data_IF_077079498717
#
_entry.id   IF_077079498717
#
_cell.length_a   1.000
_cell.length_b   1.000
_cell.length_c   1.000
_cell.angle_alpha   90.00
_cell.angle_beta   90.00
_cell.angle_gamma   90.00
#
_symmetry.space_group_name_H-M   'P 1'
#
loop_
_entity.id
_entity.type
_entity.pdbx_description
1 polymer ?
#
# COMPACT_ATOMS: atom_id res chain seq x y z
N UNK A 1 11.32 -28.36 15.57
CA UNK A 1 10.42 -29.14 14.51
C UNK A 1 11.22 -30.48 15.08
N UNK A 2 10.10 -31.28 15.79
CA UNK A 2 10.62 -32.67 16.29
C UNK A 2 11.13 -33.64 15.68
N UNK A 3 12.28 -33.91 15.95
CA UNK A 3 12.67 -35.06 15.16
C UNK A 3 11.75 -36.34 15.14
N UNK A 4 11.57 -36.99 14.35
CA UNK A 4 11.36 -38.29 14.20
C UNK A 4 11.86 -39.27 15.32
N UNK A 5 12.89 -39.16 15.20
CA UNK A 5 13.86 -40.00 16.36
C UNK A 5 13.86 -39.65 18.16
N UNK A 6 13.61 -38.61 18.04
CA UNK A 6 13.06 -38.06 19.60
C UNK A 6 11.96 -38.10 20.09
N UNK A 7 10.98 -38.73 19.35
CA UNK A 7 9.93 -39.10 19.48
C UNK A 7 9.80 -40.76 19.50
N UNK A 8 10.79 -41.51 19.31
CA UNK A 8 10.76 -42.36 19.63
C UNK A 8 12.01 -43.19 20.64
N UNK A 9 13.02 -42.07 20.66
CA UNK A 9 14.06 -42.46 21.96
C UNK A 9 14.37 -43.43 21.60
N UNK A 10 14.97 -44.23 20.21
CA UNK A 10 15.71 -45.07 20.41
C UNK A 10 16.86 -44.95 19.82
N UNK A 11 18.29 -45.54 20.20
CA UNK A 11 19.77 -45.17 19.69
C UNK A 11 19.74 -45.59 18.24
N UNK A 12 20.66 -44.92 17.23
CA UNK A 12 20.82 -44.97 15.85
C UNK A 12 21.19 -46.90 15.58
N UNK A 13 21.49 -47.07 16.29
CA UNK A 13 21.90 -48.72 15.95
C UNK A 13 20.96 -49.77 15.97
N UNK A 14 19.79 -49.28 16.47
CA UNK A 14 18.98 -50.46 15.62
C UNK A 14 18.10 -50.33 14.94
N UNK A 15 17.93 -49.82 13.96
CA UNK A 15 17.42 -49.45 12.51
C UNK A 15 17.17 -50.67 11.91
N UNK A 16 16.02 -50.82 11.92
CA UNK A 16 15.21 -51.94 10.99
C UNK A 16 15.59 -51.90 9.50
N UNK A 17 15.83 -52.79 8.51
CA UNK A 17 15.61 -52.58 7.30
C UNK A 17 15.76 -51.20 6.57
N UNK A 18 16.67 -50.63 6.04
CA UNK A 18 16.90 -49.49 5.94
C UNK A 18 16.60 -48.75 4.76
N UNK A 19 15.53 -49.17 4.37
CA UNK A 19 14.75 -48.83 3.15
C UNK A 19 13.03 -48.22 4.02
N UNK A 20 12.75 -49.55 5.09
CA UNK A 20 11.38 -49.07 5.72
C UNK A 20 11.72 -47.46 6.59
N UNK A 21 12.94 -47.33 7.11
CA UNK A 21 13.48 -46.56 8.31
C UNK A 21 13.24 -45.29 7.29
N UNK A 22 13.82 -45.03 6.53
CA UNK A 22 14.07 -43.83 5.24
C UNK A 22 12.52 -43.16 4.91
N UNK A 23 11.49 -44.27 4.33
CA UNK A 23 10.59 -44.16 4.16
C UNK A 23 9.81 -43.52 5.08
N UNK A 24 9.78 -44.09 6.41
CA UNK A 24 8.73 -43.93 7.42
C UNK A 24 9.04 -42.29 7.97
N UNK A 25 10.67 -42.34 7.78
CA UNK A 25 10.83 -40.45 8.32
C UNK A 25 10.71 -40.01 7.27
N UNK A 26 10.34 -39.86 6.17
CA UNK A 26 10.25 -39.20 4.95
C UNK A 26 8.62 -38.43 5.37
N UNK A 27 7.72 -40.16 5.27
CA UNK A 27 6.66 -39.79 4.99
C UNK A 27 5.94 -39.07 6.76
N UNK A 28 6.36 -39.41 7.58
CA UNK A 28 6.23 -38.54 8.89
C UNK A 28 6.44 -37.08 8.85
N UNK A 29 7.69 -36.86 8.38
CA UNK A 29 7.76 -35.08 8.21
C UNK A 29 7.54 -34.44 7.58
N UNK A 30 6.95 -34.96 5.93
CA UNK A 30 5.98 -34.08 4.92
C UNK A 30 4.52 -34.21 5.72
N UNK A 31 4.03 -35.55 6.57
CA UNK A 31 2.83 -35.81 7.17
C UNK A 31 2.56 -34.55 8.10
N UNK A 32 3.51 -34.68 9.04
CA UNK A 32 3.38 -33.49 9.61
C UNK A 32 3.08 -31.61 9.81
N UNK A 33 4.13 -31.24 8.82
CA UNK A 33 4.39 -30.11 7.81
C UNK A 33 3.02 -30.26 7.34
N UNK A 34 2.26 -31.01 6.92
CA UNK A 34 0.98 -31.08 6.07
C UNK A 34 0.07 -30.82 6.93
N UNK A 35 -0.06 -31.48 7.96
CA UNK A 35 -0.93 -31.10 8.82
C UNK A 35 -0.98 -29.46 9.82
N UNK A 36 0.38 -29.26 10.13
CA UNK A 36 0.24 -28.16 10.51
C UNK A 36 -0.28 -26.60 9.72
N UNK A 37 0.21 -27.35 7.87
CA UNK A 37 -0.74 -26.07 7.22
C UNK A 37 -1.70 -26.20 6.95
N UNK A 38 -2.37 -27.59 7.30
CA UNK A 38 -4.14 -27.03 7.07
C UNK A 38 -4.41 -26.83 8.27
N UNK A 39 -4.23 -26.74 9.17
CA UNK A 39 -4.61 -26.33 10.22
C UNK A 39 -4.77 -24.82 10.52
N UNK A 40 -3.45 -24.32 9.95
CA UNK A 40 -3.63 -22.81 9.89
C UNK A 40 -4.10 -22.69 8.93
N UNK A 41 -4.55 -23.45 7.33
CA UNK A 41 -5.54 -22.61 6.59
C UNK A 41 -6.91 -22.40 7.20
N UNK A 42 -7.35 -24.04 7.88
CA UNK A 42 -8.83 -23.34 8.75
C UNK A 42 -8.61 -22.25 9.69
N UNK A 43 -7.74 -21.78 10.00
CA UNK A 43 -7.91 -20.92 11.29
C UNK A 43 -7.77 -19.60 10.55
N UNK A 44 -7.49 -19.47 9.35
CA UNK A 44 -7.05 -18.45 8.24
C UNK A 44 -8.59 -17.90 8.22
N UNK A 45 -9.53 -18.79 7.51
CA UNK A 45 -10.60 -18.58 6.91
C UNK A 45 -11.20 -17.89 7.48
N UNK A 46 -11.96 -17.85 9.22
CA UNK A 46 -12.77 -16.92 9.88
C UNK A 46 -11.99 -15.85 9.95
N UNK A 47 -10.75 -15.71 10.37
CA UNK A 47 -9.74 -14.30 10.38
C UNK A 47 -9.89 -13.93 8.75
N UNK A 48 -9.83 -14.40 7.58
CA UNK A 48 -10.21 -13.44 6.20
C UNK A 48 -11.57 -13.10 6.33
N UNK A 49 -12.56 -14.03 7.07
CA UNK A 49 -13.85 -13.27 6.42
C UNK A 49 -14.34 -11.90 7.18
N UNK A 50 -13.43 -11.95 8.40
CA UNK A 50 -13.73 -10.85 9.30
C UNK A 50 -12.80 -9.43 8.72
N UNK A 51 -11.84 -9.97 8.60
CA UNK A 51 -11.04 -8.48 7.73
C UNK A 51 -12.04 -8.11 6.59
N UNK A 52 -12.58 -9.06 5.23
CA UNK A 52 -13.21 -8.80 4.54
C UNK A 52 -14.51 -8.14 4.66
N UNK A 53 -15.47 -8.24 5.57
CA UNK A 53 -16.15 -7.45 6.74
C UNK A 53 -15.56 -6.11 6.75
N UNK A 54 -14.41 -6.03 7.57
CA UNK A 54 -14.10 -4.75 8.28
C UNK A 54 -13.74 -3.65 6.90
N UNK A 55 -12.81 -4.57 5.92
CA UNK A 55 -12.54 -3.78 4.71
C UNK A 55 -14.38 -3.45 3.57
N UNK A 56 -15.06 -4.17 4.06
CA UNK A 56 -16.30 -3.59 2.72
C UNK A 56 -16.41 -2.09 4.06
N UNK A 57 -16.84 -2.44 5.28
CA UNK A 57 -17.35 -1.40 5.40
C UNK A 57 -16.61 0.27 5.63
N UNK A 58 -15.42 -0.63 5.23
CA UNK A 58 -13.93 0.51 5.13
C UNK A 58 -14.17 1.68 4.03
N UNK A 59 -14.29 0.55 2.68
CA UNK A 59 -14.63 0.70 1.39
C UNK A 59 -15.61 1.55 1.34
N UNK A 60 -17.17 1.43 2.02
CA UNK A 60 -18.25 2.04 1.96
C UNK A 60 -18.13 3.31 2.21
N UNK A 61 -17.49 4.02 3.81
CA UNK A 61 -17.51 4.82 4.40
C UNK A 61 -16.38 5.70 3.39
N UNK A 62 -14.96 5.03 2.62
CA UNK A 62 -14.43 5.68 2.10
C UNK A 62 -15.03 6.33 0.56
N UNK A 63 -16.48 5.79 0.11
CA UNK A 63 -16.98 6.00 -1.09
C UNK A 63 -17.95 6.86 -0.56
N UNK A 64 -18.55 6.60 0.50
CA UNK A 64 -19.34 7.97 0.94
C UNK A 64 -19.48 8.81 1.23
N UNK A 65 -18.29 8.88 2.04
CA UNK A 65 -18.02 10.21 2.81
C UNK A 65 -16.70 10.85 2.29
N UNK A 66 -15.82 9.46 2.15
CA UNK A 66 -13.78 10.74 1.34
C UNK A 66 -14.37 11.35 0.16
N UNK A 67 -15.32 10.51 -0.82
CA UNK A 67 -15.38 11.03 -2.30
C UNK A 67 -16.25 12.44 -2.33
N UNK A 68 -17.43 12.99 -1.43
CA UNK A 68 -18.25 14.10 -1.47
C UNK A 68 -17.53 14.65 -0.56
N UNK A 69 -16.47 14.48 0.58
CA UNK A 69 -15.59 15.72 1.29
C UNK A 69 -14.05 15.82 0.26
N UNK A 70 -13.99 15.35 -0.64
CA UNK A 70 -12.95 15.64 -1.31
C UNK A 70 -13.09 16.21 -2.48
N UNK A 71 -14.49 16.14 -3.22
CA UNK A 71 -14.83 17.53 -4.29
C UNK A 71 -15.21 18.69 -3.65
N UNK A 72 -15.78 18.45 -2.59
CA UNK A 72 -16.41 19.84 -1.45
C UNK A 72 -15.07 20.25 -1.24
N UNK A 73 -14.02 19.94 -0.96
CA UNK A 73 -12.46 20.12 -0.14
C UNK A 73 -11.69 20.94 -2.07
N UNK A 74 -11.98 19.75 -2.95
CA UNK A 74 -11.26 20.34 -4.35
C UNK A 74 -11.66 21.39 -4.71
N UNK A 75 -13.23 22.21 -4.47
CA UNK A 75 -13.65 23.38 -5.34
C UNK A 75 -13.00 24.52 -4.83
N UNK A 76 -12.97 24.57 -3.70
CA UNK A 76 -12.52 26.10 -3.15
C UNK A 76 -10.87 26.34 -3.04
N UNK A 77 -10.40 25.17 -3.33
CA UNK A 77 -8.74 24.92 -3.60
C UNK A 77 -8.43 25.06 -5.10
N UNK A 78 -9.26 24.49 -5.77
CA UNK A 78 -8.89 24.94 -7.16
C UNK A 78 -9.28 26.13 -7.64
N UNK A 79 -10.61 27.07 -7.07
CA UNK A 79 -10.64 28.31 -7.10
C UNK A 79 -9.60 29.47 -6.24
N UNK A 80 -8.88 29.23 -5.47
CA UNK A 80 -7.83 29.67 -4.26
C UNK A 80 -6.76 29.80 -5.94
N UNK A 81 -6.33 28.54 -6.37
CA UNK A 81 -5.43 28.11 -7.32
C UNK A 81 -5.52 29.15 -8.56
N UNK A 82 -6.55 29.31 -8.53
CA UNK A 82 -6.63 30.05 -10.07
C UNK A 82 -7.08 31.71 -9.81
N UNK A 83 -7.17 32.31 -8.79
CA UNK A 83 -7.32 33.36 -8.85
C UNK A 83 -5.89 33.64 -8.30
N UNK A 84 -5.16 33.12 -7.53
CA UNK A 84 -3.63 33.47 -7.27
C UNK A 84 -2.63 33.78 -8.90
N UNK A 85 -3.17 32.74 -9.59
CA UNK A 85 -2.54 32.63 -11.01
C UNK A 85 -2.91 34.06 -12.12
N UNK A 86 -4.79 33.83 -12.08
CA UNK A 86 -5.06 35.63 -12.53
C UNK A 86 -4.14 36.89 -11.97
N UNK A 87 -4.28 36.68 -10.59
CA UNK A 87 -3.71 37.75 -9.74
C UNK A 87 -2.09 37.92 -10.01
N UNK A 88 -1.47 36.88 -10.74
CA UNK A 88 -0.10 36.72 -10.95
C UNK A 88 0.22 37.48 -12.50
N UNK A 89 -0.53 36.78 -13.29
CA UNK A 89 -0.68 37.37 -15.01
C UNK A 89 -1.07 38.70 -14.68
N UNK A 90 -1.72 39.48 -14.43
CA UNK A 90 -2.42 40.82 -14.03
C UNK A 90 -1.23 41.82 -13.52
N UNK A 91 -0.38 40.89 -12.90
CA UNK A 91 0.75 42.24 -12.14
C UNK A 91 1.85 42.08 -13.00
N UNK A 92 1.98 40.79 -13.70
CA UNK A 92 3.14 40.93 -14.76
C UNK A 92 2.94 41.87 -15.83
N UNK A 93 1.44 41.48 -16.71
CA UNK A 93 1.30 42.58 -17.45
C UNK A 93 1.52 43.69 -16.64
N UNK A 94 0.80 44.59 -15.77
CA UNK A 94 1.04 46.15 -15.87
C UNK A 94 3.02 46.16 -15.40
N UNK A 95 3.41 44.99 -14.62
CA UNK A 95 5.13 45.91 -14.86
C UNK A 95 5.95 45.50 -16.43
N UNK A 96 5.35 44.77 -17.21
CA UNK A 96 5.44 45.07 -18.48
C UNK A 96 4.78 45.99 -19.06
N UNK A 97 3.81 46.68 -19.52
CA UNK A 97 3.36 47.98 -19.53
C UNK A 97 3.86 49.02 -19.05
N UNK A 98 4.23 49.09 -17.94
CA UNK A 98 5.12 50.22 -17.11
C UNK A 98 6.56 50.23 -17.98
N UNK A 99 7.51 49.13 -17.93
CA UNK A 99 8.51 48.82 -18.73
C UNK A 99 8.72 49.83 -19.51
N UNK A 100 7.68 49.43 -20.49
CA UNK A 100 7.72 50.19 -22.22
C UNK A 100 7.19 51.27 -21.67
N UNK A 101 6.36 51.66 -21.04
CA UNK A 101 6.56 53.28 -20.96
C UNK A 101 7.55 54.28 -20.36
N UNK A 102 8.40 53.28 -19.69
CA UNK A 102 9.50 54.00 -19.24
C UNK A 102 11.16 54.35 -20.42
N UNK A 103 10.78 53.35 -20.72
CA UNK A 103 11.67 53.29 -21.60
C UNK A 103 11.35 54.07 -23.05
N UNK A 104 10.17 54.17 -23.63
CA UNK A 104 9.77 55.16 -24.55
C UNK A 104 9.91 56.27 -24.23
N UNK A 105 9.59 56.68 -23.24
CA UNK A 105 9.89 58.10 -22.47
C UNK A 105 11.53 58.41 -22.03
N UNK A 106 12.29 57.25 -22.08
CA UNK A 106 13.51 57.62 -22.34
C UNK A 106 14.61 58.08 -23.73
N UNK A 107 13.61 57.34 -24.74
CA UNK A 107 14.05 57.47 -25.93
C UNK A 107 13.72 58.68 -26.52
N UNK A 108 12.25 59.22 -26.16
CA UNK A 108 11.88 60.67 -26.60
C UNK A 108 12.54 61.61 -26.15
N UNK A 109 13.45 61.59 -25.06
CA UNK A 109 14.01 62.99 -24.14
C UNK A 109 15.38 62.97 -24.88
N UNK A 110 15.88 62.34 -26.01
CA UNK A 110 17.44 62.33 -26.38
C UNK A 110 17.37 63.14 -27.58
N UNK A 111 16.47 63.99 -28.13
CA UNK A 111 16.21 64.67 -28.97
C UNK A 111 15.97 66.12 -28.58
#
# INVERSE_FOLDING_TARGET
MMEFGDIFGEPDSNHSFQWTWRLAHRIFTSTSSFIYKLLTVILVIPVAIVFGILFAIFSAISIFICTPLGLLIGMPANAIAKVNLYAFVDFSLIISSIALFVILRSLFVFD
#
